data_IF_307462296383
#
_entry.id   IF_307462296383
#
_cell.length_a   1.000
_cell.length_b   1.000
_cell.length_c   1.000
_cell.angle_alpha   90.00
_cell.angle_beta   90.00
_cell.angle_gamma   90.00
#
_symmetry.space_group_name_H-M   'P 1'
#
loop_
_entity.id
_entity.type
_entity.pdbx_description
1 polymer ?
#
# COMPACT_ATOMS: atom_id res chain seq x y z
N UNK A 1 -35.05 -0.28 15.99
CA UNK A 1 -35.69 -1.62 15.37
C UNK A 1 -34.21 -1.64 14.14
N UNK A 2 -33.95 -0.97 13.79
CA UNK A 2 -32.36 -0.85 12.76
C UNK A 2 -31.25 -1.11 14.06
N UNK A 3 -31.46 -0.26 15.52
CA UNK A 3 -30.45 -0.37 16.14
C UNK A 3 -30.14 -1.30 16.88
N UNK A 4 -31.08 -2.31 17.24
CA UNK A 4 -31.04 -3.92 17.45
C UNK A 4 -30.46 -5.08 16.72
N UNK A 5 -29.67 -4.73 15.27
CA UNK A 5 -29.73 -6.04 14.57
C UNK A 5 -28.15 -5.58 14.52
N UNK A 6 -27.19 -6.40 14.43
CA UNK A 6 -26.22 -6.80 14.81
C UNK A 6 -24.96 -6.56 13.23
N UNK A 7 -26.02 -7.33 11.79
CA UNK A 7 -25.02 -7.32 10.86
C UNK A 7 -26.28 -6.87 9.41
N UNK A 8 -24.82 -6.37 8.82
CA UNK A 8 -24.93 -5.54 7.71
C UNK A 8 -26.06 -6.38 6.85
N UNK A 9 -25.90 -7.14 6.79
CA UNK A 9 -27.09 -8.49 6.03
C UNK A 9 -28.32 -8.20 6.34
N UNK A 10 -28.72 -8.15 7.94
CA UNK A 10 -29.75 -8.14 8.35
C UNK A 10 -30.68 -6.72 8.84
N UNK A 11 -30.03 -5.63 8.13
CA UNK A 11 -30.47 -4.64 8.13
C UNK A 11 -30.49 -3.69 7.04
N UNK A 12 -30.15 -4.65 6.00
CA UNK A 12 -30.43 -4.77 4.54
C UNK A 12 -31.41 -5.45 4.59
N UNK A 13 -32.04 -6.39 4.90
CA UNK A 13 -32.71 -7.36 4.64
C UNK A 13 -34.37 -6.90 5.53
N UNK A 14 -34.01 -5.90 6.51
CA UNK A 14 -34.93 -5.02 7.28
C UNK A 14 -35.24 -4.18 5.95
N UNK A 15 -34.66 -3.26 5.54
CA UNK A 15 -34.83 -2.53 4.76
C UNK A 15 -35.05 -2.85 3.24
N UNK A 16 -35.18 -3.93 2.62
CA UNK A 16 -35.91 -4.69 1.38
C UNK A 16 -37.40 -5.03 2.27
N UNK A 17 -37.40 -5.73 3.32
CA UNK A 17 -39.04 -5.59 3.31
C UNK A 17 -39.41 -4.06 4.08
N UNK A 18 -39.43 -3.36 3.46
CA UNK A 18 -39.90 -1.87 4.20
C UNK A 18 -40.05 -0.86 2.70
N UNK A 19 -39.26 -2.01 1.75
CA UNK A 19 -39.33 -0.55 0.22
C UNK A 19 -40.28 -0.24 -0.45
N UNK A 20 -41.34 -0.83 0.37
CA UNK A 20 -43.28 -0.52 -0.33
C UNK A 20 -43.72 1.24 0.96
N UNK A 21 -42.60 1.41 1.62
CA UNK A 21 -42.82 2.64 2.67
C UNK A 21 -41.95 3.42 2.38
N UNK A 22 -41.74 4.35 1.09
CA UNK A 22 -40.85 5.45 0.84
C UNK A 22 -40.22 5.69 2.27
N UNK A 23 -41.40 6.24 3.56
CA UNK A 23 -40.40 7.14 4.91
C UNK A 23 -39.83 6.03 5.35
N UNK A 24 -40.45 5.24 5.59
CA UNK A 24 -39.36 3.64 6.46
C UNK A 24 -38.46 3.34 5.86
N UNK A 25 -38.16 3.14 4.57
CA UNK A 25 -37.00 2.64 3.96
C UNK A 25 -35.86 3.72 3.66
N UNK A 26 -36.26 4.97 4.09
CA UNK A 26 -35.31 6.10 3.35
C UNK A 26 -34.61 6.57 5.20
N UNK A 27 -35.37 6.55 6.09
CA UNK A 27 -35.01 6.10 8.02
C UNK A 27 -33.98 4.80 7.84
N UNK A 28 -34.55 3.96 6.87
CA UNK A 28 -33.70 2.88 7.75
C UNK A 28 -32.68 2.97 6.61
N UNK A 29 -32.38 3.08 5.30
CA UNK A 29 -31.27 3.59 4.67
C UNK A 29 -30.11 4.64 5.39
N UNK A 30 -30.74 5.65 5.83
CA UNK A 30 -29.89 6.52 6.39
C UNK A 30 -29.25 6.27 7.69
N UNK A 31 -29.91 5.32 8.73
CA UNK A 31 -29.29 5.08 9.65
C UNK A 31 -28.57 3.78 9.35
N UNK A 32 -28.58 2.45 8.42
CA UNK A 32 -27.41 1.60 8.04
C UNK A 32 -26.27 2.66 7.64
N UNK A 33 -26.60 3.45 6.61
CA UNK A 33 -25.11 4.24 6.37
C UNK A 33 -24.34 5.39 7.61
N UNK A 34 -25.06 5.35 8.32
CA UNK A 34 -24.43 5.92 9.43
C UNK A 34 -24.37 5.04 10.32
N UNK A 35 -24.19 3.91 10.22
CA UNK A 35 -23.67 2.80 11.05
C UNK A 35 -22.30 2.29 10.43
N UNK A 36 -22.24 2.28 9.23
CA UNK A 36 -20.63 1.91 8.93
C UNK A 36 -19.76 2.35 9.06
N UNK A 37 -18.89 2.06 10.39
CA UNK A 37 -17.82 2.35 10.97
C UNK A 37 -16.65 1.98 10.21
N UNK A 38 -16.25 1.19 9.16
CA UNK A 38 -15.49 0.47 8.77
C UNK A 38 -15.50 0.14 7.13
N UNK A 39 -14.59 0.28 6.31
CA UNK A 39 -14.68 0.01 4.90
C UNK A 39 -15.05 -1.46 4.42
N UNK A 40 -14.92 -2.21 5.80
CA UNK A 40 -14.95 -3.98 4.97
C UNK A 40 -16.34 -3.56 5.55
N UNK A 41 -17.42 -3.12 6.43
CA UNK A 41 -18.80 -2.74 6.72
C UNK A 41 -19.56 -1.72 5.26
N UNK A 42 -18.78 -0.99 4.75
CA UNK A 42 -19.08 -0.45 3.85
C UNK A 42 -19.28 -1.76 2.52
N UNK A 43 -17.91 -2.39 2.21
CA UNK A 43 -18.35 -3.08 0.93
C UNK A 43 -19.39 -4.54 1.47
N UNK A 44 -19.57 -5.15 2.82
CA UNK A 44 -20.48 -5.78 3.05
C UNK A 44 -22.27 -5.48 2.71
N UNK A 45 -21.97 -4.13 2.86
CA UNK A 45 -23.60 -3.19 2.69
C UNK A 45 -23.68 -3.12 1.41
N UNK A 46 -22.45 -2.96 0.34
CA UNK A 46 -22.64 -2.84 -1.04
C UNK A 46 -23.00 -4.68 -1.59
N UNK A 47 -22.11 -5.11 -0.70
CA UNK A 47 -22.57 -6.70 -1.38
C UNK A 47 -24.12 -7.04 -0.79
N UNK A 48 -24.66 -7.22 -0.01
CA UNK A 48 -25.75 -6.95 0.64
C UNK A 48 -26.67 -6.47 -0.04
N UNK A 49 -27.14 -4.93 -0.38
CA UNK A 49 -27.82 -4.40 -1.45
C UNK A 49 -28.05 -4.59 -2.26
N UNK A 50 -27.05 -5.87 -3.26
CA UNK A 50 -27.33 -5.89 -4.00
C UNK A 50 -27.34 -5.07 -5.55
N UNK A 51 -25.89 -4.34 -4.88
CA UNK A 51 -26.24 -2.72 -6.06
C UNK A 51 -25.16 -3.43 -7.18
N UNK A 52 -26.09 -3.33 -8.67
CA UNK A 52 -25.94 -3.64 -9.55
C UNK A 52 -24.56 -3.07 -10.61
N UNK A 53 -23.64 -4.36 -10.49
CA UNK A 53 -22.56 -4.36 -11.10
C UNK A 53 -22.61 -4.47 -12.85
N UNK A 54 -21.57 -3.63 -13.23
CA UNK A 54 -21.65 -4.23 -14.84
C UNK A 54 -21.06 -5.63 -14.80
N UNK A 55 -21.42 -6.60 -15.68
CA UNK A 55 -20.78 -7.84 -16.29
C UNK A 55 -19.24 -7.46 -16.64
N UNK A 56 -18.45 -8.16 -15.99
CA UNK A 56 -16.68 -7.60 -16.53
C UNK A 56 -16.37 -8.18 -17.92
N UNK A 57 -17.35 -9.03 -18.50
CA UNK A 57 -17.39 -9.67 -20.24
C UNK A 57 -18.03 -8.75 -20.82
N UNK A 58 -19.27 -7.73 -20.46
CA UNK A 58 -19.91 -7.31 -21.52
C UNK A 58 -19.33 -5.90 -20.82
N UNK A 59 -18.42 -5.07 -20.25
CA UNK A 59 -17.38 -4.21 -20.04
C UNK A 59 -16.58 -4.29 -21.09
N UNK A 60 -16.03 -5.46 -20.95
CA UNK A 60 -14.56 -5.70 -21.84
C UNK A 60 -15.02 -5.83 -23.12
N UNK A 61 -15.99 -6.32 -23.98
CA UNK A 61 -16.63 -6.28 -25.33
C UNK A 61 -16.36 -4.53 -25.43
N UNK A 62 -17.65 -3.94 -24.56
CA UNK A 62 -18.03 -2.62 -25.15
C UNK A 62 -16.30 -1.98 -24.90
N UNK A 63 -15.80 -1.92 -24.33
CA UNK A 63 -14.10 -1.19 -24.44
C UNK A 63 -13.47 -1.54 -25.46
N UNK A 64 -13.75 -2.72 -25.97
CA UNK A 64 -12.67 -3.21 -27.11
C UNK A 64 -13.48 -2.67 -28.17
N UNK A 65 -14.90 -2.61 -28.35
CA UNK A 65 -15.86 -1.94 -29.58
C UNK A 65 -15.37 -0.33 -29.80
N UNK A 66 -14.82 0.12 -28.65
CA UNK A 66 -14.49 1.50 -28.71
C UNK A 66 -13.33 1.88 -29.04
N UNK A 67 -12.73 2.43 -30.53
CA UNK A 67 -11.56 2.17 -31.12
C UNK A 67 -10.26 3.53 -30.37
N UNK A 68 -11.42 4.58 -29.92
CA UNK A 68 -11.18 5.72 -29.92
C UNK A 68 -11.33 6.15 -28.36
N UNK A 69 -9.86 7.29 -27.74
CA UNK A 69 -10.23 7.13 -26.19
C UNK A 69 -11.18 8.15 -25.89
N UNK A 70 -12.14 8.71 -26.78
CA UNK A 70 -13.39 9.54 -26.98
C UNK A 70 -14.54 8.99 -26.99
N UNK A 71 -14.42 7.92 -27.88
CA UNK A 71 -15.74 6.52 -27.42
C UNK A 71 -15.49 5.89 -26.30
N UNK A 72 -14.18 5.26 -25.55
CA UNK A 72 -14.58 4.66 -24.24
C UNK A 72 -14.60 5.13 -23.25
N UNK A 73 -14.22 6.59 -23.37
CA UNK A 73 -15.13 7.70 -22.54
C UNK A 73 -16.57 7.62 -23.03
N UNK A 74 -17.09 7.76 -23.67
CA UNK A 74 -18.57 7.94 -24.38
C UNK A 74 -19.22 6.70 -23.49
N UNK A 75 -19.11 5.53 -23.80
CA UNK A 75 -19.27 4.04 -23.70
C UNK A 75 -19.36 4.19 -21.91
N UNK A 76 -18.34 4.34 -21.30
CA UNK A 76 -17.83 4.55 -20.04
C UNK A 76 -19.05 5.42 -19.09
N UNK A 77 -19.48 6.58 -19.71
CA UNK A 77 -20.51 7.17 -19.19
C UNK A 77 -22.07 6.66 -19.30
N UNK A 78 -22.07 5.94 -20.70
CA UNK A 78 -23.32 5.56 -20.89
C UNK A 78 -23.44 4.01 -19.87
N UNK A 79 -22.76 3.26 -19.49
CA UNK A 79 -22.49 2.14 -18.20
C UNK A 79 -22.23 3.07 -16.97
N UNK A 80 -21.73 3.79 -16.90
CA UNK A 80 -22.30 4.60 -15.45
C UNK A 80 -23.51 5.26 -14.93
N UNK A 81 -24.26 5.68 -16.17
CA UNK A 81 -25.72 5.75 -16.19
C UNK A 81 -25.88 4.81 -15.65
N UNK A 82 -26.24 3.68 -16.09
CA UNK A 82 -27.24 2.59 -15.97
C UNK A 82 -26.37 1.91 -14.70
N UNK A 83 -25.20 1.76 -14.52
CA UNK A 83 -25.13 1.39 -13.36
C UNK A 83 -24.24 2.13 -12.31
N UNK A 84 -24.97 3.00 -11.94
CA UNK A 84 -24.58 4.56 -10.86
C UNK A 84 -24.02 4.06 -9.70
N UNK A 85 -23.69 3.07 -8.92
CA UNK A 85 -23.47 1.95 -7.91
C UNK A 85 -22.37 1.88 -8.03
N UNK A 86 -21.39 1.36 -9.24
CA UNK A 86 -20.90 0.51 -9.52
C UNK A 86 -19.74 1.64 -9.36
N UNK A 87 -18.96 1.22 -7.85
CA UNK A 87 -17.66 1.93 -8.09
C UNK A 87 -16.52 1.69 -8.96
N UNK A 88 -16.23 1.00 -9.42
CA UNK A 88 -14.81 0.10 -10.19
C UNK A 88 -15.50 0.54 -11.03
N UNK A 89 -16.63 0.69 -11.81
CA UNK A 89 -16.85 1.41 -13.66
C UNK A 89 -16.95 3.05 -13.38
N UNK A 90 -17.10 3.60 -11.84
CA UNK A 90 -16.73 5.12 -11.84
C UNK A 90 -15.42 5.31 -11.81
N UNK A 91 -14.28 4.50 -11.85
CA UNK A 91 -13.06 4.80 -11.00
C UNK A 91 -12.13 4.91 -12.27
N UNK A 92 -12.66 3.68 -13.60
CA UNK A 92 -12.53 3.39 -14.46
C UNK A 92 -13.06 4.39 -15.69
N UNK A 93 -13.81 5.18 -15.54
CA UNK A 93 -14.31 6.68 -16.02
C UNK A 93 -13.57 7.58 -15.65
N UNK A 94 -13.22 7.93 -14.16
CA UNK A 94 -12.23 8.73 -13.78
C UNK A 94 -10.93 8.96 -14.80
N UNK A 95 -10.12 6.99 -14.78
CA UNK A 95 -8.86 7.03 -15.24
C UNK A 95 -8.86 7.53 -16.60
N UNK A 96 -9.90 7.02 -17.66
CA UNK A 96 -9.97 7.64 -19.21
C UNK A 96 -10.26 9.24 -18.87
N UNK A 97 -10.64 9.90 -18.15
CA UNK A 97 -10.96 10.61 -18.09
C UNK A 97 -9.32 11.52 -17.80
N UNK A 98 -9.09 11.22 -16.60
CA UNK A 98 -7.44 11.21 -16.75
C UNK A 98 -6.57 11.59 -18.02
N UNK A 99 -6.33 10.14 -18.78
CA UNK A 99 -5.76 10.46 -19.79
C UNK A 99 -6.15 11.32 -21.22
N UNK A 100 -7.23 11.69 -20.86
CA UNK A 100 -7.82 12.25 -21.72
C UNK A 100 -8.13 14.02 -21.66
N UNK A 101 -8.80 14.48 -20.73
CA UNK A 101 -9.01 15.92 -19.95
C UNK A 101 -8.78 15.86 -18.49
N UNK A 102 -7.57 16.48 -18.33
CA UNK A 102 -7.66 17.00 -17.14
C UNK A 102 -8.70 17.73 -16.31
N UNK A 103 -9.46 18.52 -16.98
CA UNK A 103 -10.49 19.47 -16.86
C UNK A 103 -11.57 18.29 -16.27
N UNK A 104 -12.24 17.59 -17.57
CA UNK A 104 -13.33 16.60 -17.05
C UNK A 104 -13.38 15.78 -16.19
N UNK A 105 -11.46 15.22 -15.83
CA UNK A 105 -11.24 14.63 -15.05
C UNK A 105 -11.29 15.14 -13.32
N UNK A 106 -11.04 16.54 -13.28
CA UNK A 106 -11.10 17.08 -11.82
C UNK A 106 -12.31 17.81 -11.62
N UNK A 107 -13.45 17.74 -12.46
CA UNK A 107 -15.08 17.48 -12.47
C UNK A 107 -15.36 16.53 -11.75
N UNK A 108 -15.18 15.65 -12.67
CA UNK A 108 -15.50 14.04 -12.11
C UNK A 108 -15.32 13.63 -11.14
N UNK A 109 -13.90 13.85 -10.35
CA UNK A 109 -13.16 13.35 -9.28
C UNK A 109 -14.20 14.29 -7.67
N UNK A 110 -14.55 15.72 -8.03
CA UNK A 110 -15.10 16.04 -7.34
C UNK A 110 -16.06 15.62 -6.73
N UNK A 111 -17.07 15.50 -8.19
CA UNK A 111 -18.29 14.64 -7.91
C UNK A 111 -18.53 13.46 -7.15
N UNK A 112 -17.15 12.99 -7.40
CA UNK A 112 -17.26 11.46 -7.04
C UNK A 112 -16.92 11.58 -5.14
N UNK A 113 -15.98 12.26 -5.08
CA UNK A 113 -16.28 12.61 -3.57
C UNK A 113 -17.09 13.06 -2.69
N UNK A 114 -18.48 13.39 -3.44
CA UNK A 114 -19.40 14.36 -3.55
C UNK A 114 -20.57 12.85 -2.99
N UNK A 115 -20.36 11.89 -3.34
CA UNK A 115 -20.96 10.60 -3.20
C UNK A 115 -21.47 9.98 -2.08
N UNK A 116 -22.98 9.77 -1.37
CA UNK A 116 -22.51 9.14 -0.12
C UNK A 116 -22.27 7.72 0.05
N UNK A 117 -21.85 6.98 -0.78
CA UNK A 117 -20.81 5.70 -1.05
C UNK A 117 -19.44 5.55 -1.05
N UNK A 118 -19.15 6.90 -1.60
CA UNK A 118 -17.63 7.37 -1.78
C UNK A 118 -16.87 6.85 -0.36
N UNK A 119 -16.10 5.72 -0.55
CA UNK A 119 -15.37 4.76 0.23
C UNK A 119 -13.87 5.01 0.66
N UNK A 120 -13.00 4.83 0.92
CA UNK A 120 -11.64 4.97 1.35
C UNK A 120 -10.91 4.84 -0.10
N UNK A 121 -11.33 3.95 -0.71
CA UNK A 121 -10.52 3.32 -2.33
C UNK A 121 -10.61 4.48 -2.94
N UNK A 122 -12.44 4.91 -3.01
CA UNK A 122 -12.83 6.11 -4.19
C UNK A 122 -11.96 7.44 -3.44
N UNK A 123 -11.82 7.50 -2.43
CA UNK A 123 -10.91 8.57 -2.14
C UNK A 123 -9.32 8.47 -2.39
N UNK A 124 -9.11 7.47 -1.96
CA UNK A 124 -7.73 6.84 -2.77
C UNK A 124 -7.46 7.39 -4.05
N UNK A 125 -8.64 6.91 -4.75
CA UNK A 125 -8.18 6.90 -6.70
C UNK A 125 -8.32 8.41 -6.95
N UNK A 126 -9.15 9.45 -6.18
CA UNK A 126 -9.17 10.71 -6.67
C UNK A 126 -8.39 11.29 -5.83
N UNK A 127 -7.60 10.91 -4.87
CA UNK A 127 -6.15 11.73 -4.08
C UNK A 127 -5.33 11.38 -5.45
N UNK A 128 -4.89 10.18 -4.99
CA UNK A 128 -3.95 10.03 -6.48
C UNK A 128 -4.29 10.38 -7.57
N UNK A 129 -5.20 10.78 -8.45
CA UNK A 129 -5.22 11.69 -9.52
C UNK A 129 -5.13 12.80 -8.99
N UNK A 130 -5.23 13.49 -8.05
CA UNK A 130 -4.70 15.04 -7.65
C UNK A 130 -3.49 14.95 -7.75
N UNK A 131 -2.67 13.99 -7.19
CA UNK A 131 -1.54 14.17 -7.61
C UNK A 131 -0.36 13.87 -8.54
N UNK A 132 -1.35 13.16 -9.25
CA UNK A 132 -0.95 12.97 -10.87
C UNK A 132 -0.74 14.05 -11.39
N UNK A 133 -1.88 15.38 -11.26
CA UNK A 133 -2.99 15.94 -12.41
C UNK A 133 -1.54 17.46 -12.08
N UNK A 134 -1.06 17.14 -10.61
CA UNK A 134 -0.36 18.48 -10.24
C UNK A 134 1.13 17.96 -10.87
N UNK A 135 1.46 16.95 -10.82
CA UNK A 135 2.61 16.76 -12.15
C UNK A 135 2.55 16.64 -13.34
N UNK A 136 1.57 17.21 -14.05
CA UNK A 136 1.20 17.38 -15.40
C UNK A 136 1.07 19.02 -15.83
N UNK A 137 1.02 19.48 -16.97
CA UNK A 137 1.16 20.73 -17.29
C UNK A 137 -0.01 21.39 -16.93
N UNK A 138 -0.38 22.76 -16.44
CA UNK A 138 -1.63 23.31 -15.75
C UNK A 138 -2.21 22.66 -14.98
N UNK A 139 -1.28 21.92 -13.81
CA UNK A 139 -1.48 21.44 -12.33
C UNK A 139 -0.60 22.31 -11.67
N UNK A 140 -0.34 21.78 -10.14
CA UNK A 140 0.33 22.87 -9.40
C UNK A 140 -0.16 22.64 -7.95
N UNK A 141 0.46 23.39 -7.48
CA UNK A 141 -0.10 23.57 -5.52
C UNK A 141 -1.54 22.96 -5.42
N UNK A 142 -2.67 23.53 -5.90
CA UNK A 142 -3.60 22.81 -5.48
C UNK A 142 -4.14 22.43 -5.66
N UNK A 143 -3.54 21.28 -6.81
CA UNK A 143 -3.87 20.12 -6.90
C UNK A 143 -3.09 19.41 -6.03
N UNK A 144 -1.98 19.27 -5.63
CA UNK A 144 -1.02 18.78 -4.37
C UNK A 144 -2.07 19.02 -3.04
N UNK A 145 -2.60 20.28 -3.14
CA UNK A 145 -3.56 20.05 -1.60
C UNK A 145 -4.87 19.44 -1.98
N UNK A 146 -5.76 19.54 -2.75
CA UNK A 146 -6.91 18.99 -3.00
C UNK A 146 -6.55 17.47 -2.82
N UNK A 147 -5.44 16.90 -3.46
CA UNK A 147 -5.12 15.50 -2.80
C UNK A 147 -4.92 14.89 -1.45
N UNK A 148 -3.99 15.34 -1.01
CA UNK A 148 -4.23 15.71 0.53
C UNK A 148 -5.42 15.87 1.44
N UNK A 149 -6.33 17.13 0.86
CA UNK A 149 -7.54 16.84 1.59
C UNK A 149 -8.41 15.76 0.95
N UNK A 150 -8.36 15.38 0.03
CA UNK A 150 -9.04 13.98 -0.83
C UNK A 150 -8.51 12.49 0.81
N UNK A 151 -7.36 13.00 0.99
CA UNK A 151 -6.85 11.51 1.55
C UNK A 151 -7.59 11.59 2.84
N UNK A 152 -7.46 12.77 3.71
CA UNK A 152 -7.48 13.54 5.04
C UNK A 152 -8.86 12.54 5.00
N UNK A 153 -10.16 12.70 4.05
CA UNK A 153 -11.51 12.80 3.92
C UNK A 153 -11.40 11.28 4.89
N UNK A 154 -10.54 10.33 4.11
CA UNK A 154 -10.67 8.61 4.60
C UNK A 154 -10.75 8.89 6.47
N UNK A 155 -10.33 9.98 7.48
CA UNK A 155 -10.59 9.56 8.22
C UNK A 155 -11.30 10.58 9.14
N UNK A 156 -12.31 11.44 8.02
CA UNK A 156 -13.13 12.57 8.05
C UNK A 156 -14.74 11.57 8.41
N UNK A 157 -14.59 10.62 7.87
CA UNK A 157 -15.87 9.39 7.36
C UNK A 157 -15.92 8.46 8.27
N UNK A 158 -14.39 8.02 8.95
CA UNK A 158 -14.16 6.96 9.95
C UNK A 158 -13.26 7.39 11.27
N UNK A 159 -13.69 8.01 12.00
CA UNK A 159 -12.52 8.75 12.67
C UNK A 159 -11.82 8.01 13.78
N UNK A 160 -12.50 7.07 14.04
CA UNK A 160 -12.34 5.84 15.03
C UNK A 160 -12.07 4.34 14.63
N UNK A 161 -11.88 4.70 12.90
CA UNK A 161 -11.42 3.45 12.37
C UNK A 161 -9.99 2.70 12.40
N UNK A 162 -9.39 2.01 13.21
CA UNK A 162 -7.71 1.87 13.03
C UNK A 162 -7.64 1.73 11.11
N UNK A 163 -8.11 0.96 10.48
CA UNK A 163 -7.92 0.50 9.28
C UNK A 163 -8.07 1.76 8.24
N UNK A 164 -9.18 2.81 8.62
CA UNK A 164 -9.18 4.21 8.08
C UNK A 164 -7.51 5.34 8.17
N UNK A 165 -7.32 5.10 9.62
CA UNK A 165 -5.91 5.67 9.78
C UNK A 165 -4.84 5.17 9.16
N UNK A 166 -4.80 4.15 9.50
CA UNK A 166 -3.41 3.04 8.86
C UNK A 166 -3.72 3.65 7.64
N UNK A 167 -4.08 3.72 6.89
CA UNK A 167 -4.54 3.91 5.20
C UNK A 167 -4.29 4.99 5.06
N UNK A 168 -4.57 6.69 5.36
CA UNK A 168 -4.51 8.00 5.27
C UNK A 168 -2.75 7.69 5.69
N UNK A 169 -2.12 7.21 6.58
CA UNK A 169 -0.71 7.31 7.36
C UNK A 169 -0.01 6.35 6.02
N UNK A 170 -0.23 5.51 5.54
CA UNK A 170 0.71 5.09 4.48
C UNK A 170 0.34 5.53 3.12
N UNK A 171 -0.78 6.27 2.60
CA UNK A 171 -0.94 7.07 1.70
C UNK A 171 0.05 8.04 1.92
N UNK A 172 0.31 8.92 3.18
CA UNK A 172 1.00 9.93 3.67
C UNK A 172 3.02 9.56 3.30
N UNK A 173 2.74 8.83 3.82
CA UNK A 173 4.34 7.91 4.11
C UNK A 173 4.60 7.41 2.63
N UNK A 174 3.85 7.20 1.94
CA UNK A 174 4.12 6.62 0.06
C UNK A 174 4.47 8.16 -0.62
N UNK A 175 3.88 9.21 -0.21
CA UNK A 175 3.89 10.49 -1.01
C UNK A 175 5.29 11.17 -0.21
N UNK A 176 6.16 10.88 0.73
CA UNK A 176 7.26 11.36 1.67
C UNK A 176 6.72 12.11 2.60
N UNK A 177 5.26 12.35 2.89
CA UNK A 177 4.62 12.93 4.00
C UNK A 177 5.16 12.48 5.17
N UNK A 178 5.99 12.54 5.57
CA UNK A 178 6.36 11.77 6.69
C UNK A 178 5.51 12.26 7.92
N UNK A 179 6.19 13.26 8.53
CA UNK A 179 5.48 14.19 9.57
C UNK A 179 3.97 13.60 9.84
N UNK A 180 3.22 14.39 8.74
CA UNK A 180 1.67 13.63 8.86
C UNK A 180 1.07 12.53 8.93
N UNK A 181 2.13 11.41 8.49
CA UNK A 181 1.64 10.09 8.43
C UNK A 181 2.40 9.57 9.76
N UNK A 182 3.64 10.05 10.44
CA UNK A 182 3.62 9.70 11.69
C UNK A 182 2.68 10.26 12.89
N UNK A 183 2.08 11.43 12.91
CA UNK A 183 0.90 11.68 13.58
C UNK A 183 -0.11 10.90 13.30
N UNK A 184 -0.23 9.99 12.09
CA UNK A 184 -1.34 9.28 12.38
C UNK A 184 -1.14 7.86 12.85
N UNK A 185 -0.13 7.71 12.51
CA UNK A 185 0.29 6.39 13.10
C UNK A 185 0.53 5.98 15.04
N UNK A 186 0.49 7.55 15.14
CA UNK A 186 0.41 7.85 16.64
C UNK A 186 -1.10 8.09 17.22
N UNK A 187 -1.58 8.18 16.58
CA UNK A 187 -3.00 7.79 16.62
C UNK A 187 -3.88 6.61 16.79
N UNK A 188 -3.41 5.94 15.64
CA UNK A 188 -3.45 4.46 15.39
C UNK A 188 -3.03 3.67 16.48
N UNK A 189 -1.69 4.28 16.94
CA UNK A 189 -1.12 3.56 18.14
C UNK A 189 -2.17 3.77 19.17
N UNK A 190 -3.21 5.00 19.81
CA UNK A 190 -3.38 5.00 21.23
C UNK A 190 -5.14 4.12 20.31
N UNK A 191 -5.48 3.69 19.26
CA UNK A 191 -6.90 3.05 19.08
C UNK A 191 -6.61 1.61 19.16
N UNK A 192 -5.16 1.07 18.66
CA UNK A 192 -5.03 -0.43 18.70
C UNK A 192 -3.57 -0.18 19.93
N UNK A 193 -3.62 0.00 21.16
CA UNK A 193 -2.45 -0.41 21.92
C UNK A 193 -1.70 -1.71 22.04
N UNK A 194 -2.47 -2.55 21.70
CA UNK A 194 -1.88 -4.30 21.75
C UNK A 194 -1.28 -4.56 20.22
N UNK A 195 -1.32 -3.75 19.52
CA UNK A 195 -0.65 -4.22 18.03
C UNK A 195 1.09 -4.08 18.08
N UNK A 196 1.72 -5.19 18.55
CA UNK A 196 2.76 -5.17 18.58
C UNK A 196 3.48 -4.63 17.42
N UNK A 197 3.31 -5.07 15.98
CA UNK A 197 4.09 -4.24 14.98
C UNK A 197 3.33 -3.40 14.65
N UNK A 198 2.82 -2.67 15.01
CA UNK A 198 2.61 -1.02 15.01
C UNK A 198 3.81 -0.18 15.14
N UNK A 199 4.78 0.05 16.06
CA UNK A 199 5.12 0.32 15.96
C UNK A 199 6.61 0.46 15.00
N UNK A 200 6.97 -0.66 13.86
CA UNK A 200 6.96 -0.19 12.47
C UNK A 200 7.11 0.07 11.53
N UNK A 201 5.41 0.64 11.50
CA UNK A 201 4.85 2.06 10.73
C UNK A 201 5.43 3.29 11.48
N UNK A 202 5.61 3.58 12.64
CA UNK A 202 6.43 4.40 13.06
C UNK A 202 8.11 4.76 13.09
N UNK A 203 8.74 3.40 12.57
CA UNK A 203 9.77 3.36 12.51
C UNK A 203 9.98 4.06 11.09
N UNK A 204 8.89 3.40 9.94
CA UNK A 204 9.16 3.73 8.51
C UNK A 204 8.83 4.98 8.54
N UNK A 205 8.26 5.81 8.96
CA UNK A 205 8.01 6.96 9.09
C UNK A 205 9.57 7.98 9.15
N UNK A 206 9.83 7.71 10.98
CA UNK A 206 10.81 8.28 11.22
C UNK A 206 12.41 7.99 10.24
N UNK A 207 12.40 6.82 9.51
CA UNK A 207 13.43 6.50 8.33
C UNK A 207 13.20 7.54 7.51
N UNK A 208 11.89 7.87 6.89
CA UNK A 208 11.75 8.89 5.99
C UNK A 208 12.04 10.30 6.52
N UNK A 209 11.99 10.82 7.98
CA UNK A 209 12.60 11.93 7.94
C UNK A 209 14.37 12.18 7.81
N UNK A 210 14.97 11.00 8.08
CA UNK A 210 16.25 10.48 8.40
C UNK A 210 16.66 10.44 9.49
N UNK A 211 15.63 10.27 10.16
CA UNK A 211 15.35 10.02 11.70
C UNK A 211 15.99 8.58 12.11
N UNK A 212 17.24 8.04 11.74
CA UNK A 212 17.48 6.31 11.52
C UNK A 212 17.77 5.84 12.74
N UNK A 213 18.31 7.05 13.60
CA UNK A 213 18.04 5.93 14.96
C UNK A 213 16.91 5.95 16.01
N UNK A 214 16.20 6.97 16.01
CA UNK A 214 14.84 6.64 16.48
C UNK A 214 14.04 5.72 15.76
N UNK A 215 14.12 5.33 13.89
CA UNK A 215 13.70 4.27 13.46
C UNK A 215 14.03 2.84 14.23
N UNK A 216 15.73 2.98 14.33
CA UNK A 216 16.12 1.64 14.92
C UNK A 216 15.70 1.49 16.31
N UNK A 217 15.11 2.84 17.53
CA UNK A 217 14.00 2.34 18.91
C UNK A 217 12.63 1.76 18.10
N UNK A 218 11.95 2.29 17.22
CA UNK A 218 11.06 1.80 17.29
C UNK A 218 10.58 0.58 16.90
N UNK A 219 11.88 -0.41 15.78
CA UNK A 219 12.17 -1.44 15.67
C UNK A 219 12.40 -2.37 16.98
N UNK A 220 12.80 -2.13 17.32
CA UNK A 220 13.62 -2.81 18.70
C UNK A 220 12.20 -3.07 19.51
N UNK A 221 11.36 -2.03 19.48
CA UNK A 221 9.80 -1.78 20.50
C UNK A 221 9.24 -3.13 20.15
N UNK A 222 8.98 -2.77 18.44
CA UNK A 222 8.28 -4.02 17.69
C UNK A 222 8.97 -5.46 17.83
N UNK A 223 9.89 -5.64 17.98
CA UNK A 223 11.05 -6.57 18.48
C UNK A 223 10.82 -7.18 19.78
N UNK A 224 10.82 -6.28 21.12
CA UNK A 224 10.56 -6.73 21.97
C UNK A 224 9.03 -7.04 22.86
N UNK A 225 8.04 -6.42 21.85
CA UNK A 225 6.95 -6.20 21.62
C UNK A 225 6.06 -7.55 21.30
N UNK A 226 6.79 -8.81 20.36
CA UNK A 226 6.36 -9.67 20.02
C UNK A 226 7.01 -10.92 20.22
N UNK A 227 6.03 -11.71 20.80
CA UNK A 227 5.62 -12.91 21.61
C UNK A 227 6.74 -13.95 20.82
N UNK A 228 7.44 -14.86 21.87
CA UNK A 228 8.24 -15.94 20.97
C UNK A 228 7.71 -16.87 20.79
N UNK A 229 6.59 -16.90 21.08
CA UNK A 229 5.65 -18.23 20.81
C UNK A 229 4.70 -17.82 19.79
N UNK A 230 4.08 -16.67 19.80
CA UNK A 230 3.48 -16.67 18.40
C UNK A 230 3.62 -16.87 17.18
N UNK A 231 3.66 -17.93 16.77
CA UNK A 231 3.99 -18.17 15.65
C UNK A 231 4.20 -17.02 14.27
N UNK A 232 3.40 -15.71 14.43
CA UNK A 232 3.84 -14.82 13.86
C UNK A 232 5.58 -13.93 13.80
N UNK A 233 6.06 -13.89 12.93
CA UNK A 233 7.49 -13.80 12.77
C UNK A 233 7.41 -12.17 13.04
N UNK A 234 7.11 -11.65 13.79
CA UNK A 234 6.95 -10.01 14.06
C UNK A 234 8.34 -9.77 14.29
N UNK A 235 9.09 -10.90 15.17
CA UNK A 235 10.77 -10.43 16.19
C UNK A 235 11.70 -10.37 14.84
N UNK A 236 11.32 -11.04 13.87
CA UNK A 236 11.96 -11.38 12.82
C UNK A 236 11.95 -10.25 11.70
N UNK A 237 10.84 -9.48 11.53
CA UNK A 237 10.49 -9.05 10.80
C UNK A 237 10.69 -7.19 11.54
N UNK A 238 10.76 -7.19 12.28
CA UNK A 238 11.29 -6.03 13.54
C UNK A 238 12.84 -5.83 12.80
N UNK A 239 13.32 -6.98 13.40
CA UNK A 239 14.86 -7.32 12.31
C UNK A 239 15.22 -6.99 11.28
N UNK A 240 14.29 -7.41 10.20
CA UNK A 240 14.25 -7.35 8.94
C UNK A 240 14.40 -6.09 8.44
N UNK A 241 13.45 -4.75 8.98
CA UNK A 241 13.28 -3.87 9.27
C UNK A 241 14.58 -2.83 9.45
N UNK A 242 14.98 -3.33 10.69
CA UNK A 242 16.61 -2.73 11.44
C UNK A 242 18.00 -3.26 10.15
N UNK A 243 17.75 -4.42 9.84
CA UNK A 243 18.59 -4.83 8.95
C UNK A 243 18.45 -3.75 7.65
N UNK A 244 17.61 -3.70 7.09
CA UNK A 244 17.24 -2.67 6.00
C UNK A 244 17.76 -0.92 6.50
N UNK A 245 16.84 -0.55 7.41
CA UNK A 245 17.60 0.83 8.01
C UNK A 245 19.31 1.07 8.13
N UNK A 246 19.29 0.05 9.12
CA UNK A 246 20.68 0.23 9.39
C UNK A 246 21.39 -0.30 7.65
N UNK A 247 21.06 -0.95 7.14
CA UNK A 247 21.95 -0.96 5.64
C UNK A 247 22.16 -0.11 5.19
N UNK A 248 20.69 0.54 4.82
CA UNK A 248 20.86 1.99 4.01
C UNK A 248 21.53 3.44 4.89
N UNK A 249 21.91 3.30 5.66
CA UNK A 249 23.05 4.20 6.72
C UNK A 249 24.02 4.19 6.77
N UNK A 250 24.26 2.57 6.59
CA UNK A 250 26.13 2.26 6.26
C UNK A 250 26.58 2.27 4.77
N UNK A 251 25.43 1.91 3.75
CA UNK A 251 25.61 2.55 2.33
C UNK A 251 25.80 4.18 2.25
N UNK A 252 24.85 4.82 2.66
CA UNK A 252 25.24 6.25 2.76
C UNK A 252 26.63 6.76 3.59
N UNK A 253 26.89 6.00 4.59
CA UNK A 253 28.00 6.31 5.12
C UNK A 253 29.04 5.76 4.73
N UNK A 254 29.37 5.08 4.07
CA UNK A 254 30.36 4.77 3.05
C UNK A 254 30.72 5.58 1.83
N UNK A 255 29.22 5.94 1.21
CA UNK A 255 29.14 6.82 -0.33
C UNK A 255 29.93 7.90 0.48
N UNK A 256 29.21 8.50 1.72
CA UNK A 256 30.20 9.99 2.52
C UNK A 256 31.42 9.74 2.93
N UNK A 257 32.13 8.40 2.85
CA UNK A 257 33.61 8.48 3.05
C UNK A 257 33.76 8.65 4.86
N UNK A 258 32.63 7.84 5.79
CA UNK A 258 32.41 8.21 7.02
C UNK A 258 32.28 7.40 7.91
N UNK A 259 33.74 7.04 7.93
CA UNK A 259 34.05 5.39 8.22
C UNK A 259 34.19 5.03 9.73
N UNK A 260 33.85 6.22 11.02
CA UNK A 260 33.84 6.04 12.04
C UNK A 260 33.00 5.36 11.99
N UNK A 261 31.31 6.28 11.38
CA UNK A 261 30.28 5.63 11.68
C UNK A 261 29.63 4.56 11.06
N UNK A 262 30.26 4.57 10.32
CA UNK A 262 29.95 2.77 8.94
C UNK A 262 30.48 1.85 9.85
N UNK A 263 31.81 1.48 10.99
CA UNK A 263 31.99 0.55 11.87
C UNK A 263 30.80 0.69 13.06
N UNK A 264 30.45 1.49 13.72
CA UNK A 264 29.61 2.09 14.62
C UNK A 264 28.10 1.12 14.18
N UNK A 265 27.90 1.43 13.15
CA UNK A 265 26.33 0.88 12.58
C UNK A 265 26.65 -0.48 12.03
N UNK A 266 27.77 -0.93 11.59
CA UNK A 266 28.22 -1.92 11.49
C UNK A 266 28.17 -3.31 12.67
N UNK A 267 28.94 -3.03 13.95
CA UNK A 267 28.69 -3.27 14.86
C UNK A 267 27.31 -3.26 15.77
N UNK A 268 26.75 -2.28 15.40
CA UNK A 268 25.17 -1.95 16.16
C UNK A 268 24.08 -3.17 15.06
N UNK A 269 24.33 -3.62 13.26
CA UNK A 269 24.03 -3.98 12.98
C UNK A 269 23.90 -5.73 13.34
N UNK A 270 25.74 -5.87 13.76
CA UNK A 270 25.83 -7.33 14.13
C UNK A 270 25.32 -7.85 15.55
N UNK A 271 24.88 -6.82 16.30
CA UNK A 271 24.47 -6.55 17.63
C UNK A 271 22.87 -7.59 17.61
N UNK A 272 21.94 -6.40 16.71
CA UNK A 272 20.51 -6.69 16.76
C UNK A 272 20.05 -8.04 15.52
N UNK A 273 21.14 -8.40 14.47
CA UNK A 273 20.75 -9.20 13.40
C UNK A 273 21.48 -10.58 14.53
N UNK A 274 21.71 -11.04 14.93
CA UNK A 274 22.75 -12.01 15.57
C UNK A 274 22.04 -13.00 15.29
N UNK A 275 20.73 -13.30 16.34
CA UNK A 275 19.95 -14.08 16.10
C UNK A 275 19.13 -14.71 14.78
N UNK A 276 18.91 -13.80 13.67
CA UNK A 276 18.99 -14.22 12.38
C UNK A 276 19.80 -13.71 11.31
N UNK A 277 21.11 -14.09 11.87
CA UNK A 277 21.96 -13.82 10.76
C UNK A 277 22.15 -14.50 9.97
N UNK A 278 21.87 -14.17 8.59
CA UNK A 278 22.70 -15.32 7.48
C UNK A 278 23.97 -15.95 8.15
N UNK A 279 23.92 -16.94 7.00
CA UNK A 279 25.15 -17.90 7.40
C UNK A 279 26.41 -17.34 6.57
N UNK A 280 27.54 -17.57 6.80
CA UNK A 280 28.99 -17.06 5.79
C UNK A 280 28.55 -17.71 4.56
N UNK A 281 28.33 -16.11 4.28
CA UNK A 281 28.90 -16.38 2.50
C UNK A 281 27.39 -16.23 1.68
N UNK A 282 26.30 -16.30 2.24
CA UNK A 282 24.72 -15.59 2.03
C UNK A 282 24.64 -14.31 1.72
N UNK A 283 23.58 -14.09 1.16
CA UNK A 283 23.21 -12.48 0.93
C UNK A 283 21.22 -12.86 1.09
N UNK A 284 21.56 -11.62 2.17
CA UNK A 284 20.15 -11.32 2.35
C UNK A 284 19.61 -10.20 1.31
N UNK A 285 18.38 -10.52 0.93
CA UNK A 285 18.03 -9.74 0.22
C UNK A 285 16.25 -9.07 0.98
N UNK A 286 16.06 -7.37 0.81
CA UNK A 286 15.36 -7.60 1.47
C UNK A 286 14.74 -6.62 0.64
N UNK A 287 13.35 -6.61 -0.10
CA UNK A 287 12.31 -5.89 -0.81
C UNK A 287 11.12 -4.92 0.46
N UNK A 288 11.43 -3.72 -0.22
CA UNK A 288 10.67 -3.07 0.94
C UNK A 288 9.42 -2.04 0.15
N UNK A 289 8.59 -1.33 0.28
CA UNK A 289 7.36 -0.71 -0.24
C UNK A 289 6.70 -0.04 0.91
N UNK A 290 6.10 1.48 0.53
CA UNK A 290 5.20 2.15 0.68
C UNK A 290 3.71 2.12 0.47
N UNK A 291 3.39 2.29 -1.07
CA UNK A 291 2.16 2.52 -1.36
C UNK A 291 1.29 1.33 -0.70
N UNK A 292 -0.12 1.59 -0.65
CA UNK A 292 -0.93 0.90 0.01
C UNK A 292 -1.82 0.03 -1.16
N UNK A 293 -1.24 0.06 -2.42
CA UNK A 293 -2.05 -0.54 -3.46
C UNK A 293 -0.93 -1.33 -4.09
N UNK A 294 0.19 -1.36 -3.80
CA UNK A 294 1.48 -2.48 -4.15
C UNK A 294 1.68 -3.31 -3.52
N UNK A 295 1.59 -4.73 -3.93
CA UNK A 295 1.19 -5.67 -3.12
C UNK A 295 2.10 -6.75 -3.87
N UNK A 296 3.80 -6.50 -4.20
CA UNK A 296 4.56 -7.45 -4.39
C UNK A 296 4.80 -8.70 -3.63
N UNK A 297 4.80 -10.06 -4.22
CA UNK A 297 5.52 -11.33 -3.86
C UNK A 297 6.62 -11.37 -3.79
N UNK A 298 7.83 -11.65 -3.04
CA UNK A 298 9.08 -12.01 -3.13
C UNK A 298 9.45 -13.06 -3.33
N UNK A 299 9.91 -13.90 -4.63
CA UNK A 299 10.15 -14.97 -4.79
C UNK A 299 12.17 -15.04 -5.08
N UNK A 300 12.50 -16.46 -4.74
CA UNK A 300 13.77 -16.57 -5.35
C UNK A 300 13.74 -17.93 -5.71
N UNK A 301 14.71 -18.34 -6.62
CA UNK A 301 15.02 -19.28 -6.82
C UNK A 301 16.77 -20.10 -6.29
N UNK A 302 16.90 -19.83 -5.43
CA UNK A 302 17.97 -19.88 -5.02
C UNK A 302 18.07 -21.60 -3.80
N UNK A 303 18.76 -22.41 -4.07
CA UNK A 303 18.20 -23.90 -3.15
C UNK A 303 18.45 -23.76 -2.14
N UNK A 304 17.81 -24.34 -1.24
CA UNK A 304 17.32 -24.06 0.12
C UNK A 304 16.79 -23.02 0.50
N UNK A 305 15.79 -21.49 -0.42
CA UNK A 305 15.68 -20.76 0.38
C UNK A 305 14.01 -21.12 0.17
N UNK A 306 13.08 -20.38 1.52
CA UNK A 306 12.29 -20.65 1.20
C UNK A 306 11.09 -19.87 -0.10
N UNK A 307 10.24 -20.03 -0.70
CA UNK A 307 9.33 -19.76 -1.12
C UNK A 307 7.50 -20.04 -1.13
N UNK A 308 7.03 -18.88 -1.33
CA UNK A 308 7.29 -17.35 -1.67
C UNK A 308 8.54 -17.19 0.04
N UNK A 309 9.05 -16.02 -0.42
CA UNK A 309 9.54 -15.42 0.84
C UNK A 309 8.95 -15.37 2.95
N UNK A 310 9.64 -16.16 3.21
CA UNK A 310 8.81 -16.14 4.52
C UNK A 310 8.47 -15.54 5.54
N UNK A 311 9.63 -14.16 5.36
CA UNK A 311 9.34 -12.85 6.63
C UNK A 311 8.67 -11.74 5.15
N UNK A 312 7.37 -11.84 5.22
CA UNK A 312 6.86 -11.16 4.31
C UNK A 312 5.87 -10.46 5.21
N UNK A 313 5.37 -9.15 5.33
CA UNK A 313 4.59 -8.15 5.38
C UNK A 313 3.96 -7.02 4.65
N UNK A 314 2.34 -7.88 4.13
CA UNK A 314 2.27 -7.07 2.68
C UNK A 314 1.40 -5.27 3.65
N UNK A 315 1.26 -5.34 4.62
CA UNK A 315 0.66 -4.53 4.80
C UNK A 315 1.70 -3.16 5.70
N UNK A 316 2.54 -3.67 5.65
CA UNK A 316 4.16 -3.27 6.58
C UNK A 316 4.80 -2.71 5.28
N UNK A 317 4.75 -3.36 4.24
CA UNK A 317 5.71 -3.35 2.63
C UNK A 317 6.93 -3.69 3.07
N UNK A 318 7.17 -4.87 3.94
CA UNK A 318 8.43 -5.77 3.81
C UNK A 318 8.13 -7.50 3.26
N UNK A 319 9.22 -7.01 2.65
CA UNK A 319 9.15 -8.91 2.50
C UNK A 319 10.91 -9.45 2.37
N UNK A 320 11.66 -10.47 3.13
CA UNK A 320 12.74 -10.99 3.21
C UNK A 320 13.14 -12.58 2.54
N UNK A 321 14.07 -12.61 1.97
CA UNK A 321 14.85 -13.96 1.70
C UNK A 321 15.85 -13.79 1.95
N UNK A 322 17.19 -14.75 2.30
CA UNK A 322 17.92 -15.02 2.87
C UNK A 322 18.69 -16.11 1.33
N UNK A 323 19.77 -16.08 0.54
CA UNK A 323 20.37 -16.67 -0.40
C UNK A 323 21.26 -17.49 0.32
N UNK A 324 21.03 -18.73 0.35
CA UNK A 324 22.63 -19.57 1.31
C UNK A 324 24.08 -19.46 0.68
N UNK A 325 23.19 -19.54 -0.86
CA UNK A 325 24.86 -19.45 -1.68
C UNK A 325 25.41 -18.29 -2.00
N UNK A 326 24.56 -17.34 -1.31
CA UNK A 326 25.46 -15.91 -2.04
C UNK A 326 24.74 -15.03 -3.40
N UNK A 327 24.66 -16.05 -4.46
CA UNK A 327 23.73 -15.84 -5.43
C UNK A 327 22.31 -16.59 -5.83
N UNK A 328 21.78 -16.11 -6.89
CA UNK A 328 20.38 -16.51 -7.47
C UNK A 328 19.31 -15.54 -7.73
N UNK A 329 18.44 -15.99 -8.68
CA UNK A 329 17.25 -14.99 -9.31
C UNK A 329 16.34 -14.53 -7.82
N UNK A 330 16.33 -13.09 -7.87
CA UNK A 330 14.54 -12.99 -7.29
C UNK A 330 13.95 -12.56 -8.18
N UNK A 331 12.71 -12.69 -7.35
CA UNK A 331 11.28 -12.22 -8.49
C UNK A 331 10.69 -11.80 -7.71
N UNK A 332 10.13 -10.49 -8.18
CA UNK A 332 8.94 -9.60 -7.56
C UNK A 332 7.66 -9.96 -8.59
N UNK A 333 6.43 -10.51 -8.10
CA UNK A 333 5.34 -10.65 -8.92
C UNK A 333 4.16 -9.81 -8.50
N UNK A 334 3.36 -9.60 -9.23
CA UNK A 334 2.20 -8.65 -8.75
C UNK A 334 0.87 -9.83 -9.26
N UNK A 335 -0.20 -9.23 -9.02
CA UNK A 335 -1.22 -9.90 -9.78
C UNK A 335 -1.83 -8.76 -10.62
N UNK A 336 -2.36 -9.38 -11.63
CA UNK A 336 -2.18 -8.64 -12.72
C UNK A 336 -3.26 -7.13 -12.85
N UNK A 337 -4.09 -7.36 -11.69
CA UNK A 337 -4.63 -6.01 -11.46
C UNK A 337 -3.94 -5.27 -10.73
N UNK A 338 -3.20 -5.43 -9.94
CA UNK A 338 -1.87 -4.69 -8.83
C UNK A 338 -0.98 -3.98 -9.43
N UNK A 339 -0.39 -5.18 -11.05
CA UNK A 339 0.55 -4.54 -12.37
C UNK A 339 0.02 -3.50 -12.85
N UNK A 340 -1.10 -3.48 -13.05
CA UNK A 340 -2.03 -2.14 -13.81
C UNK A 340 -1.97 -0.79 -12.66
N UNK A 341 -2.57 -1.32 -11.61
CA UNK A 341 -2.50 -0.26 -10.56
C UNK A 341 -1.35 0.16 -10.09
N UNK A 342 -0.30 -0.31 -10.17
CA UNK A 342 1.50 0.20 -10.23
C UNK A 342 1.60 1.01 -10.59
N UNK A 343 1.30 0.75 -12.05
CA UNK A 343 2.10 1.37 -13.37
C UNK A 343 1.12 2.44 -13.50
N UNK A 344 -0.15 2.93 -12.92
CA UNK A 344 -0.53 3.82 -13.10
C UNK A 344 -0.58 5.07 -11.93
N UNK A 345 0.27 4.13 -10.64
CA UNK A 345 0.53 5.22 -9.53
C UNK A 345 2.16 5.52 -9.82
N UNK A 346 2.81 4.62 -10.69
CA UNK A 346 4.47 4.87 -10.73
C UNK A 346 5.01 4.22 -9.24
N UNK A 347 4.35 3.42 -8.83
CA UNK A 347 4.42 2.25 -7.90
C UNK A 347 5.92 1.76 -7.63
N UNK A 348 6.89 2.11 -6.52
CA UNK A 348 8.25 1.76 -6.63
C UNK A 348 8.47 0.87 -5.52
N UNK A 349 8.79 -0.41 -5.32
CA UNK A 349 9.40 -0.56 -4.29
C UNK A 349 11.38 -1.14 -4.22
N UNK A 350 11.89 -0.52 -2.94
CA UNK A 350 13.49 -1.02 -3.20
C UNK A 350 13.78 -2.27 -2.58
N UNK A 351 14.56 -2.75 -3.63
CA UNK A 351 15.12 -3.97 -3.39
C UNK A 351 16.59 -3.42 -2.76
N UNK A 352 17.16 -4.23 -1.36
CA UNK A 352 18.13 -3.74 -0.62
C UNK A 352 19.01 -5.31 -0.43
N UNK A 353 19.74 -5.34 -1.13
CA UNK A 353 20.56 -6.61 -1.16
C UNK A 353 22.05 -6.51 -0.26
N UNK A 354 22.43 -6.86 0.70
CA UNK A 354 23.13 -7.00 1.69
C UNK A 354 24.18 -8.37 1.65
N UNK A 355 25.53 -8.44 0.94
CA UNK A 355 26.71 -9.54 1.07
C UNK A 355 27.02 -9.37 2.27
N UNK A 356 27.51 -10.38 3.11
CA UNK A 356 28.38 -10.69 4.07
C UNK A 356 28.26 -9.91 5.47
N UNK A 357 26.99 -9.49 5.74
CA UNK A 357 25.99 -8.74 6.42
C UNK A 357 26.91 -8.81 7.71
N UNK A 358 27.14 -7.35 8.03
CA UNK A 358 28.18 -7.06 9.25
C UNK A 358 29.07 -6.81 9.17
N UNK A 359 30.24 -7.99 8.36
CA UNK A 359 31.43 -8.43 8.13
C UNK A 359 32.40 -7.13 7.56
N UNK A 360 33.62 -6.89 7.69
CA UNK A 360 34.39 -5.95 6.62
C UNK A 360 34.36 -5.88 5.41
N UNK A 361 34.48 -6.73 4.92
CA UNK A 361 33.71 -7.28 3.46
C UNK A 361 32.63 -7.19 2.89
N UNK A 362 31.80 -6.89 3.86
CA UNK A 362 29.90 -5.98 3.61
C UNK A 362 29.77 -5.29 2.30
N UNK A 363 28.97 -5.19 1.45
CA UNK A 363 28.71 -4.83 0.62
C UNK A 363 26.82 -4.53 0.14
N UNK A 364 26.56 -3.53 -0.12
CA UNK A 364 25.11 -3.20 0.14
C UNK A 364 24.78 -2.59 -0.81
N UNK A 365 23.85 -3.06 -1.96
CA UNK A 365 23.25 -2.60 -2.67
C UNK A 365 21.61 -2.21 -2.81
N UNK A 366 21.66 -0.93 -3.15
CA UNK A 366 19.66 -0.47 -3.05
C UNK A 366 19.46 -0.04 -4.77
N UNK A 367 18.52 -0.81 -5.24
CA UNK A 367 17.75 -0.19 -6.73
C UNK A 367 16.37 -0.83 -6.76
N UNK A 368 16.07 0.51 -6.78
CA UNK A 368 14.37 0.77 -7.38
C UNK A 368 14.19 -0.21 -8.30
N UNK A 369 13.01 -0.53 -7.96
CA UNK A 369 12.11 -1.55 -8.82
C UNK A 369 10.51 -0.92 -9.22
N UNK A 370 10.53 -0.41 -10.13
CA UNK A 370 8.96 0.47 -10.54
C UNK A 370 8.69 -0.54 -11.51
N UNK A 371 7.14 -0.61 -11.30
CA UNK A 371 6.10 -1.59 -12.10
C UNK A 371 5.50 -0.48 -13.29
N UNK A 372 6.34 -0.37 -14.29
CA UNK A 372 5.46 0.69 -15.17
C UNK A 372 4.86 0.34 -16.03
N UNK A 373 4.52 -0.94 -16.46
CA UNK A 373 3.75 -1.43 -17.37
C UNK A 373 2.90 -2.45 -16.73
N UNK A 374 1.22 -1.74 -16.96
CA UNK A 374 0.05 -2.94 -16.62
C UNK A 374 0.33 -4.26 -16.94
N UNK A 375 1.12 -4.53 -17.86
CA UNK A 375 1.43 -6.39 -17.94
C UNK A 375 2.09 -6.45 -17.26
N UNK A 376 3.08 -5.87 -16.95
CA UNK A 376 4.56 -6.45 -16.31
C UNK A 376 4.14 -6.82 -14.61
N UNK A 377 3.89 -8.03 -14.99
CA UNK A 377 3.32 -8.84 -13.61
C UNK A 377 4.49 -9.71 -13.24
N UNK A 378 5.39 -9.26 -13.67
CA UNK A 378 6.93 -9.70 -13.01
C UNK A 378 7.78 -9.26 -13.19
N UNK A 379 8.88 -9.05 -12.75
CA UNK A 379 10.52 -8.34 -12.22
C UNK A 379 11.07 -9.63 -11.75
N UNK A 380 12.24 -9.44 -12.66
CA UNK A 380 13.43 -10.63 -12.01
C UNK A 380 14.47 -9.91 -12.04
N UNK A 381 15.45 -9.97 -10.74
CA UNK A 381 16.59 -9.57 -11.08
C UNK A 381 17.55 -10.57 -10.27
N UNK A 382 18.95 -10.84 -11.07
CA UNK A 382 19.90 -11.89 -10.69
C UNK A 382 20.47 -11.14 -9.69
N UNK A 383 20.78 -11.97 -8.70
CA UNK A 383 21.79 -11.58 -7.57
C UNK A 383 22.95 -12.31 -7.80
N UNK A 384 24.27 -11.55 -7.66
CA UNK A 384 25.41 -12.09 -8.19
C UNK A 384 26.59 -11.67 -7.38
N UNK A 385 26.60 -11.78 -5.76
CA UNK A 385 27.54 -11.13 -4.37
C UNK A 385 26.44 -9.47 -4.70
N UNK A 386 27.27 -8.57 -4.84
CA UNK A 386 26.86 -7.02 -4.56
C UNK A 386 26.05 -6.64 -6.02
N UNK A 387 25.98 -7.34 -7.24
CA UNK A 387 25.87 -6.97 -8.48
C UNK A 387 24.53 -7.58 -8.86
N UNK A 388 23.12 -6.18 -9.20
CA UNK A 388 22.11 -6.50 -9.45
C UNK A 388 22.32 -6.37 -11.02
N UNK A 389 21.03 -7.06 -11.23
CA UNK A 389 21.18 -7.24 -12.90
C UNK A 389 19.63 -7.73 -12.85
N UNK A 390 18.30 -6.13 -13.77
CA UNK A 390 17.22 -7.27 -14.44
C UNK A 390 17.33 -7.86 -15.38
N UNK A 391 16.63 -8.96 -15.70
CA UNK A 391 16.53 -9.37 -16.40
C UNK A 391 15.30 -9.30 -16.92
N UNK A 392 14.94 -9.70 -18.63
CA UNK A 392 13.93 -9.33 -19.29
C UNK A 392 12.60 -9.99 -19.12
#
# INVERSE_FOLDING_TARGET
MVESMPTVGARVALWRRMFNDKGAADAIYRAMLARVRTATQMRELHDALGLKRVDPGLLDRALKAAKTPAEQIKVLRELTDKWPDDLELALRLLDALEDSDPGAARAYARRLRQRNDADARVRTAVGELYLRLAKKPGGGEADAAEARRTFGEIVEFFPDDPAARRRLGDLLRAHGWYEEAFRQYETLARLTPDDALLPLLLASSAQGLGKTEEAIRWTERAGAASAPDAGSGGGRLARAFAAAFLAWARDDAAKGGRAAELESLRERARRLTAVDAPPPGATRVILTWTHPELHPVLWSDALGAPMPAPDTDPLLGLSQVVLPRGEGRVELRLEPDDAARAARLGAEALLTVIVDEGTPGEKITRQPVVFSRPDAVRRVVRVAGPTLTEEP
#
